data_IF_560125363121
#
_entry.id   IF_560125363121
#
_cell.length_a   1.000
_cell.length_b   1.000
_cell.length_c   1.000
_cell.angle_alpha   90.00
_cell.angle_beta   90.00
_cell.angle_gamma   90.00
#
_symmetry.space_group_name_H-M   'P 1'
#
loop_
_entity.id
_entity.type
_entity.pdbx_description
1 polymer ?
#
# COMPACT_ATOMS: atom_id res chain seq x y z
N UNK A 1 -21.17 -12.04 5.97
CA UNK A 1 -19.84 -11.85 5.65
C UNK A 1 -18.79 -10.96 6.19
N UNK A 2 -19.39 -9.63 6.74
CA UNK A 2 -18.65 -8.48 7.21
C UNK A 2 -17.44 -9.12 8.69
N UNK A 3 -18.11 -10.04 8.89
CA UNK A 3 -16.98 -10.76 10.56
C UNK A 3 -15.67 -11.51 9.32
N UNK A 4 -16.06 -12.21 8.49
CA UNK A 4 -15.05 -12.52 7.84
C UNK A 4 -13.72 -11.71 7.25
N UNK A 5 -14.49 -10.61 6.81
CA UNK A 5 -13.33 -9.80 6.50
C UNK A 5 -12.61 -9.21 7.13
N UNK A 6 -13.37 -8.79 8.60
CA UNK A 6 -12.68 -8.61 9.69
C UNK A 6 -11.66 -9.89 9.95
N UNK A 7 -11.41 -10.61 10.09
CA UNK A 7 -10.41 -11.89 10.40
C UNK A 7 -9.85 -11.76 9.45
N UNK A 8 -9.98 -12.14 8.30
CA UNK A 8 -9.15 -11.78 7.38
C UNK A 8 -7.69 -10.73 6.68
N UNK A 9 -8.69 -9.18 7.22
CA UNK A 9 -7.71 -8.26 7.99
C UNK A 9 -6.66 -8.05 9.09
N UNK A 10 -7.11 -8.89 10.01
CA UNK A 10 -6.66 -8.97 11.17
C UNK A 10 -5.33 -10.22 10.90
N UNK A 11 -5.35 -10.91 10.37
CA UNK A 11 -4.58 -11.95 10.18
C UNK A 11 -3.52 -11.19 9.31
N UNK A 12 -3.59 -10.58 8.13
CA UNK A 12 -2.82 -9.61 7.52
C UNK A 12 -2.16 -8.34 8.58
N UNK A 13 -2.81 -8.33 9.33
CA UNK A 13 -2.13 -6.80 10.35
C UNK A 13 -0.80 -8.05 11.44
N UNK A 14 -1.06 -9.36 11.28
CA UNK A 14 -0.31 -9.81 12.70
C UNK A 14 0.95 -10.50 12.52
N UNK A 15 1.24 -10.27 10.61
CA UNK A 15 2.32 -10.79 10.24
C UNK A 15 3.09 -9.69 9.29
N UNK A 16 3.61 -8.89 9.12
CA UNK A 16 4.34 -7.74 8.09
C UNK A 16 4.61 -9.09 6.90
N UNK A 17 4.01 -9.23 5.76
CA UNK A 17 3.79 -10.08 4.87
C UNK A 17 4.79 -9.04 3.77
N UNK A 18 5.75 -9.51 3.41
CA UNK A 18 6.56 -8.50 2.48
C UNK A 18 6.04 -9.35 1.14
N UNK A 19 5.46 -9.05 0.09
CA UNK A 19 5.27 -9.29 -0.99
C UNK A 19 5.83 -8.41 -2.53
N UNK A 20 6.55 -8.92 -3.41
CA UNK A 20 6.81 -8.88 -4.75
C UNK A 20 5.95 -9.46 -6.19
N UNK A 21 5.13 -8.28 -6.82
CA UNK A 21 4.58 -8.82 -7.70
C UNK A 21 5.40 -8.50 -8.94
N UNK A 22 5.95 -9.91 -9.60
CA UNK A 22 6.84 -9.72 -11.06
C UNK A 22 6.23 -10.31 -11.91
N UNK A 23 5.70 -9.86 -13.45
CA UNK A 23 5.36 -10.40 -14.42
C UNK A 23 6.70 -10.94 -15.07
N UNK A 24 6.73 -12.29 -14.78
CA UNK A 24 8.31 -13.10 -15.64
C UNK A 24 7.78 -13.58 -16.95
N UNK A 25 6.68 -12.89 -17.76
CA UNK A 25 6.54 -13.11 -19.38
C UNK A 25 6.79 -12.20 -19.77
N UNK A 26 7.83 -12.27 -20.78
CA UNK A 26 8.91 -11.18 -21.43
C UNK A 26 7.57 -10.97 -22.71
N UNK A 27 6.70 -11.43 -23.17
CA UNK A 27 5.97 -10.72 -24.57
C UNK A 27 4.69 -10.29 -24.19
N UNK A 28 3.92 -10.49 -22.99
CA UNK A 28 2.81 -9.97 -22.76
C UNK A 28 2.72 -9.09 -21.34
N UNK A 29 1.33 -8.34 -21.61
CA UNK A 29 1.69 -7.44 -20.21
C UNK A 29 0.33 -8.05 -19.20
N UNK A 30 1.12 -7.93 -18.40
CA UNK A 30 0.28 -7.91 -17.00
C UNK A 30 -0.91 -7.00 -16.12
N UNK A 31 -2.02 -7.53 -16.56
CA UNK A 31 -3.10 -6.50 -16.18
C UNK A 31 -4.12 -6.77 -15.16
N UNK A 32 -3.99 -6.21 -14.42
CA UNK A 32 -4.17 -6.72 -12.54
C UNK A 32 -4.87 -5.50 -12.05
N UNK A 33 -6.28 -5.81 -11.43
CA UNK A 33 -7.16 -4.75 -10.54
C UNK A 33 -6.57 -4.61 -9.19
N UNK A 34 -6.33 -3.74 -8.66
CA UNK A 34 -5.86 -4.03 -6.79
C UNK A 34 -6.44 -3.41 -6.15
N UNK A 35 -7.19 -4.23 -5.17
CA UNK A 35 -8.10 -3.36 -4.25
C UNK A 35 -7.33 -3.52 -3.04
N UNK A 36 -6.88 -2.07 -2.35
CA UNK A 36 -7.33 -1.60 -0.91
C UNK A 36 -7.70 -1.69 0.13
N UNK A 37 -7.73 -2.06 1.15
CA UNK A 37 -8.59 -1.53 2.45
C UNK A 37 -8.09 -0.16 3.11
N UNK A 38 -8.69 0.52 3.62
CA UNK A 38 -7.81 1.88 4.60
C UNK A 38 -6.59 2.55 3.43
N UNK A 39 -7.51 3.42 2.02
CA UNK A 39 -6.50 4.78 1.47
C UNK A 39 -6.34 5.48 2.19
N UNK A 40 -5.52 6.50 2.17
CA UNK A 40 -4.54 6.72 1.12
C UNK A 40 -3.85 5.26 1.53
N UNK A 41 -2.79 4.55 0.75
CA UNK A 41 -1.69 3.77 1.16
C UNK A 41 -0.68 3.85 1.31
N UNK A 42 -0.26 3.44 2.66
CA UNK A 42 1.35 3.60 3.16
C UNK A 42 2.07 2.75 2.66
N UNK A 43 3.02 2.49 1.56
CA UNK A 43 4.30 1.52 1.18
C UNK A 43 5.53 2.06 1.80
N UNK A 44 6.22 0.59 2.38
CA UNK A 44 7.51 0.44 2.92
C UNK A 44 8.27 -0.04 2.15
N UNK A 45 9.06 0.47 1.43
CA UNK A 45 9.89 -0.19 0.06
C UNK A 45 11.25 -0.93 0.93
N UNK A 46 11.41 -1.70 0.23
CA UNK A 46 12.87 -2.25 0.72
C UNK A 46 14.12 -2.35 -0.47
N UNK A 47 15.11 -2.05 -0.21
CA UNK A 47 16.04 -2.24 -1.17
C UNK A 47 16.79 -3.63 -1.57
N UNK A 48 16.46 -4.77 -0.63
CA UNK A 48 16.52 -6.53 -0.63
C UNK A 48 15.88 -7.09 0.07
N UNK A 49 15.43 -8.08 -0.18
CA UNK A 49 14.77 -9.10 0.90
C UNK A 49 15.54 -9.60 2.27
N UNK A 50 16.66 -8.95 2.75
CA UNK A 50 17.29 -9.44 3.53
C UNK A 50 18.05 -7.93 4.53
N UNK A 51 17.06 -6.42 3.64
CA UNK A 51 16.70 -5.63 4.71
C UNK A 51 15.62 -5.66 5.42
N UNK A 52 16.19 -5.45 6.91
CA UNK A 52 15.01 -5.64 8.21
C UNK A 52 14.00 -4.84 8.14
N UNK A 53 12.93 -4.87 8.66
CA UNK A 53 11.37 -4.32 8.54
C UNK A 53 11.19 -2.73 9.20
N UNK A 54 12.41 -3.02 10.11
CA UNK A 54 12.73 -1.81 11.28
C UNK A 54 13.47 -0.54 10.10
N UNK A 55 13.92 -0.94 9.49
CA UNK A 55 15.10 0.22 8.20
C UNK A 55 14.38 0.22 6.66
N UNK A 56 13.15 -0.16 7.02
CA UNK A 56 12.63 -0.02 5.86
C UNK A 56 11.61 1.12 5.49
N UNK A 57 12.08 1.55 4.10
CA UNK A 57 11.47 2.99 4.09
C UNK A 57 10.22 3.04 3.56
N UNK A 58 9.48 4.42 4.25
CA UNK A 58 8.35 4.93 3.91
C UNK A 58 8.53 5.52 3.07
N UNK A 59 7.64 5.63 1.88
CA UNK A 59 7.30 6.53 0.85
C UNK A 59 5.64 6.61 1.12
N UNK A 60 5.38 7.78 1.21
CA UNK A 60 4.01 8.59 1.67
C UNK A 60 4.33 9.81 1.24
N UNK A 61 3.42 10.52 0.43
CA UNK A 61 2.18 9.83 -0.42
C UNK A 61 2.97 8.99 -1.74
N UNK A 62 2.10 8.18 -2.45
CA UNK A 62 2.74 6.89 -3.11
C UNK A 62 2.32 7.97 -4.62
N UNK A 63 3.47 7.71 -5.31
CA UNK A 63 3.47 8.34 -6.61
C UNK A 63 2.22 9.22 -7.14
N UNK A 64 1.28 7.97 -7.38
CA UNK A 64 -0.43 8.48 -7.61
C UNK A 64 -1.32 9.51 -7.10
N UNK A 65 -0.58 9.44 -5.60
CA UNK A 65 -1.70 10.02 -4.59
C UNK A 65 -0.47 11.82 -4.68
N UNK A 66 0.75 11.65 -5.24
CA UNK A 66 1.80 12.80 -4.57
C UNK A 66 0.82 14.21 -5.11
N UNK A 67 0.29 14.40 -6.16
CA UNK A 67 -0.28 15.33 -6.76
C UNK A 67 -1.41 15.60 -5.58
N UNK A 68 -2.45 14.94 -5.97
CA UNK A 68 -3.68 14.98 -4.82
C UNK A 68 -3.53 15.54 -3.23
N UNK A 69 -2.10 14.50 -3.21
CA UNK A 69 -1.95 15.02 -1.68
C UNK A 69 -0.90 16.44 -1.26
N UNK A 70 -0.25 16.64 -2.14
CA UNK A 70 0.73 17.85 -2.16
C UNK A 70 0.09 19.03 -2.48
N UNK A 71 -0.48 19.37 -3.76
CA UNK A 71 -0.75 20.20 -4.69
C UNK A 71 -2.18 20.64 -3.85
N UNK A 72 -3.10 20.06 -3.06
CA UNK A 72 -4.21 20.19 -2.47
C UNK A 72 -3.99 21.17 -0.81
N UNK A 73 -4.31 22.72 -0.95
CA UNK A 73 -4.18 23.13 0.45
C UNK A 73 -5.06 21.93 1.29
N UNK A 74 -4.42 22.26 3.05
CA UNK A 74 -5.65 21.50 3.66
C UNK A 74 -6.58 21.75 3.71
N UNK A 75 -7.97 20.79 2.86
CA UNK A 75 -9.18 21.64 3.27
C UNK A 75 -9.74 21.91 4.46
N UNK A 76 -10.29 23.15 4.43
CA UNK A 76 -10.84 23.38 6.05
C UNK A 76 -11.84 22.47 5.96
N UNK A 77 -12.06 21.31 6.32
CA UNK A 77 -13.26 20.42 6.73
C UNK A 77 -12.77 19.54 7.62
N UNK A 78 -12.71 19.58 8.15
CA UNK A 78 -12.73 19.26 10.37
C UNK A 78 -13.44 19.98 11.17
N UNK A 79 -14.14 20.70 10.67
CA UNK A 79 -15.22 21.19 11.42
C UNK A 79 -16.73 21.65 10.90
N UNK A 80 -17.74 20.30 11.66
CA UNK A 80 -18.72 20.41 11.69
C UNK A 80 -19.20 19.54 13.02
#
# INVERSE_FOLDING_TARGET
MALMCNWVVLLTQLIPLLLQVWNTNEREDLQVLVIISRPPVKVFIYEDWSMPHTAAKLKFPYHWDEECLLTTPPSAKDEL
#
